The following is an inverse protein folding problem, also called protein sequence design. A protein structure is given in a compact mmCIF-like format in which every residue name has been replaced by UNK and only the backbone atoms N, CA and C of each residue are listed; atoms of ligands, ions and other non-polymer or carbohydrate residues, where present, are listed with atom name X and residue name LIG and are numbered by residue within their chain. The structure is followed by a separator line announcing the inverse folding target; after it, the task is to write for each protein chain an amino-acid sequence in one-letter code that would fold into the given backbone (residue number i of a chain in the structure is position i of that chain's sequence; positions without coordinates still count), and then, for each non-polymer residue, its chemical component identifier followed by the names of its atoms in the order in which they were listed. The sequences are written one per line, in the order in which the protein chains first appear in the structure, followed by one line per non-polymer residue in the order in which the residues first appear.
data_IF_056082022609
#
_entry.id   IF_056082022609
#
_cell.length_a   1.000
_cell.length_b   1.000
_cell.length_c   1.000
_cell.angle_alpha   90.00
_cell.angle_beta   90.00
_cell.angle_gamma   90.00
#
_symmetry.space_group_name_H-M   'P 1'
#
loop_
_entity.id
_entity.type
_entity.pdbx_description
1 polymer ?
#
# COMPACT_ATOMS: atom_id res chain seq x y z
N UNK A 1 -23.40 88.14 -127.37
CA UNK A 1 -23.84 87.02 -127.47
C UNK A 1 -24.55 86.97 -125.81
N UNK A 2 -25.01 87.80 -125.24
CA UNK A 2 -26.75 87.77 -125.48
C UNK A 2 -27.01 86.59 -125.00
N UNK A 3 -28.36 86.38 -123.57
CA UNK A 3 -29.12 85.80 -123.10
C UNK A 3 -28.65 84.53 -122.28
N UNK A 4 -28.84 84.60 -120.92
CA UNK A 4 -30.22 84.98 -120.51
C UNK A 4 -30.22 85.03 -118.69
N UNK A 5 -30.25 86.09 -118.52
CA UNK A 5 -31.25 86.75 -116.98
C UNK A 5 -32.80 85.50 -116.77
N UNK A 6 -32.81 84.95 -115.39
CA UNK A 6 -34.07 84.60 -115.19
C UNK A 6 -34.08 84.40 -113.74
N UNK A 7 -35.06 84.62 -112.86
CA UNK A 7 -34.62 85.26 -111.13
C UNK A 7 -34.77 84.17 -110.07
N UNK A 8 -33.70 84.67 -108.87
CA UNK A 8 -34.07 84.02 -107.87
C UNK A 8 -35.59 84.31 -107.23
N UNK A 9 -36.15 82.68 -107.64
CA UNK A 9 -37.48 82.60 -106.89
C UNK A 9 -36.54 81.91 -105.40
N UNK A 10 -36.40 82.83 -104.81
CA UNK A 10 -36.73 82.55 -102.82
C UNK A 10 -37.82 82.53 -102.37
N UNK A 11 -38.29 81.28 -102.56
CA UNK A 11 -39.71 81.29 -101.79
C UNK A 11 -39.41 80.07 -101.00
N UNK A 12 -38.29 80.25 -100.12
CA UNK A 12 -38.58 79.44 -99.00
C UNK A 12 -40.02 79.94 -97.85
N UNK A 13 -40.39 79.42 -97.32
CA UNK A 13 -41.69 79.55 -96.83
C UNK A 13 -41.36 80.52 -95.28
N UNK A 14 -41.53 82.09 -95.96
CA UNK A 14 -41.19 82.83 -94.92
C UNK A 14 -41.81 82.27 -93.55
N UNK A 15 -41.62 82.43 -92.49
CA UNK A 15 -41.97 81.64 -91.16
C UNK A 15 -42.78 82.44 -90.53
N UNK A 16 -43.85 81.99 -90.84
CA UNK A 16 -44.99 82.79 -89.53
C UNK A 16 -44.62 82.68 -88.19
N UNK A 17 -45.04 83.26 -87.35
CA UNK A 17 -44.25 83.08 -85.88
C UNK A 17 -45.29 83.19 -85.44
N UNK A 18 -46.07 81.56 -85.23
CA UNK A 18 -46.41 80.28 -84.85
C UNK A 18 -45.60 79.58 -85.08
N UNK A 19 -44.89 79.18 -86.33
CA UNK A 19 -44.12 78.24 -86.69
C UNK A 19 -42.76 78.29 -86.06
N UNK A 20 -42.23 80.17 -85.54
CA UNK A 20 -41.40 79.90 -84.86
C UNK A 20 -41.51 79.62 -83.70
N UNK A 21 -42.57 80.01 -82.89
CA UNK A 21 -42.76 79.37 -81.24
C UNK A 21 -42.81 78.00 -81.39
N UNK A 22 -43.41 77.51 -82.56
CA UNK A 22 -43.63 75.69 -82.37
C UNK A 22 -42.25 75.41 -82.60
N UNK A 23 -41.18 76.21 -83.39
CA UNK A 23 -39.62 75.42 -83.57
C UNK A 23 -38.92 75.39 -82.28
N UNK A 24 -38.94 76.70 -81.44
CA UNK A 24 -38.82 76.82 -80.11
C UNK A 24 -39.34 76.28 -79.02
N UNK A 25 -40.42 75.88 -79.63
CA UNK A 25 -40.86 74.50 -78.55
C UNK A 25 -39.93 73.59 -78.68
N UNK A 26 -40.17 73.10 -80.16
CA UNK A 26 -39.67 71.51 -80.46
C UNK A 26 -38.23 71.50 -79.89
N UNK A 27 -37.26 72.61 -79.62
CA UNK A 27 -36.08 73.07 -79.48
C UNK A 27 -35.54 72.68 -78.01
N UNK A 28 -36.67 73.12 -77.13
CA UNK A 28 -36.86 73.49 -75.78
C UNK A 28 -37.19 71.47 -75.57
N UNK A 29 -38.05 71.18 -75.95
CA UNK A 29 -38.54 69.55 -75.88
C UNK A 29 -37.30 68.73 -76.19
N UNK A 30 -36.31 69.29 -77.15
CA UNK A 30 -35.33 68.63 -77.75
C UNK A 30 -34.27 68.87 -76.33
N UNK A 31 -33.77 69.93 -76.04
CA UNK A 31 -33.09 69.88 -75.15
C UNK A 31 -33.41 69.04 -73.72
N UNK A 32 -34.65 69.54 -73.05
CA UNK A 32 -35.33 68.52 -72.22
C UNK A 32 -35.05 66.96 -72.24
N UNK A 33 -35.52 66.43 -73.74
CA UNK A 33 -35.49 64.95 -73.51
C UNK A 33 -33.60 64.84 -73.54
N UNK A 34 -32.74 65.72 -73.99
CA UNK A 34 -31.51 65.14 -73.78
C UNK A 34 -31.07 65.11 -72.53
N UNK A 35 -31.54 66.26 -71.66
CA UNK A 35 -31.80 66.16 -69.88
C UNK A 35 -31.91 65.10 -69.09
N UNK A 36 -33.21 64.79 -69.78
CA UNK A 36 -34.07 63.30 -69.12
C UNK A 36 -32.62 61.90 -69.42
N UNK A 37 -32.34 62.18 -70.89
CA UNK A 37 -31.37 60.99 -71.23
C UNK A 37 -30.11 61.00 -70.05
N UNK A 38 -29.70 62.30 -70.28
CA UNK A 38 -28.22 62.10 -69.30
C UNK A 38 -28.43 61.72 -67.52
N UNK A 39 -29.81 62.47 -67.42
CA UNK A 39 -30.48 62.33 -65.70
C UNK A 39 -30.35 60.40 -65.91
N UNK A 40 -31.21 59.75 -67.30
CA UNK A 40 -31.95 58.70 -66.70
C UNK A 40 -30.25 57.64 -66.89
N UNK A 41 -29.22 58.15 -67.95
CA UNK A 41 -27.58 57.31 -67.81
C UNK A 41 -26.97 57.27 -66.69
N UNK A 42 -27.15 58.93 -65.87
CA UNK A 42 -26.56 58.56 -64.57
C UNK A 42 -27.39 58.19 -63.57
N UNK A 43 -28.70 57.92 -63.55
CA UNK A 43 -29.79 57.13 -62.69
C UNK A 43 -29.12 55.46 -62.69
N UNK A 44 -28.78 55.20 -64.03
CA UNK A 44 -28.44 53.59 -64.67
C UNK A 44 -27.22 53.62 -64.02
N UNK A 45 -26.05 54.29 -63.63
CA UNK A 45 -24.67 53.64 -62.59
C UNK A 45 -24.81 53.88 -61.51
N UNK A 46 -25.45 55.17 -61.28
CA UNK A 46 -26.31 54.94 -59.27
C UNK A 46 -26.85 53.30 -59.69
N UNK A 47 -27.86 53.24 -59.88
CA UNK A 47 -28.49 51.91 -59.99
C UNK A 47 -27.06 50.63 -59.89
N UNK A 48 -26.45 50.47 -61.03
CA UNK A 48 -25.61 49.52 -60.91
C UNK A 48 -24.33 49.66 -60.02
N UNK A 49 -23.99 50.74 -59.37
CA UNK A 49 -23.00 50.99 -58.08
C UNK A 49 -23.58 50.19 -56.74
N UNK A 50 -24.95 50.45 -56.66
CA UNK A 50 -25.78 50.26 -55.50
C UNK A 50 -25.97 49.09 -55.67
N UNK A 51 -26.13 48.17 -56.63
CA UNK A 51 -25.86 46.39 -57.48
C UNK A 51 -24.81 46.09 -56.97
N UNK A 52 -24.00 46.16 -56.93
CA UNK A 52 -22.59 46.10 -56.96
C UNK A 52 -22.82 45.86 -55.36
N UNK A 53 -22.98 47.26 -54.47
CA UNK A 53 -22.67 47.65 -53.15
C UNK A 53 -23.51 46.22 -52.68
N UNK A 54 -24.90 46.04 -52.71
CA UNK A 54 -25.89 44.85 -52.42
C UNK A 54 -25.35 43.65 -52.38
N UNK A 55 -24.47 43.27 -53.72
CA UNK A 55 -24.13 42.16 -53.74
C UNK A 55 -22.81 41.69 -52.82
N UNK A 56 -21.88 43.05 -52.41
CA UNK A 56 -20.78 42.74 -51.73
C UNK A 56 -21.56 42.71 -50.18
N UNK A 57 -22.53 43.16 -49.81
CA UNK A 57 -23.34 43.33 -48.37
C UNK A 57 -23.87 41.84 -48.38
N UNK A 58 -24.61 41.71 -49.21
CA UNK A 58 -25.08 39.91 -49.23
C UNK A 58 -23.51 38.87 -49.20
N UNK A 59 -22.61 39.48 -49.56
CA UNK A 59 -21.25 37.71 -49.38
C UNK A 59 -20.97 38.19 -48.17
N UNK A 60 -20.80 39.45 -47.28
CA UNK A 60 -20.70 39.66 -46.08
C UNK A 60 -21.53 39.24 -45.03
N UNK A 61 -23.17 38.90 -45.40
CA UNK A 61 -23.67 38.62 -44.61
C UNK A 61 -24.03 36.94 -44.79
N UNK A 62 -23.59 36.45 -45.99
CA UNK A 62 -23.37 35.00 -45.70
C UNK A 62 -21.91 34.59 -45.29
N UNK A 63 -21.14 35.29 -45.52
CA UNK A 63 -19.77 34.86 -44.50
C UNK A 63 -20.14 35.06 -43.03
N UNK A 64 -20.66 35.95 -42.54
CA UNK A 64 -20.95 36.34 -41.10
C UNK A 64 -22.12 35.12 -40.62
N UNK A 65 -23.13 34.98 -41.33
CA UNK A 65 -23.98 34.02 -40.89
C UNK A 65 -23.34 32.37 -40.64
N UNK A 66 -22.16 32.11 -41.85
CA UNK A 66 -21.56 30.97 -41.79
C UNK A 66 -20.66 31.22 -40.19
N UNK A 67 -20.10 32.08 -40.14
CA UNK A 67 -19.01 32.05 -39.00
C UNK A 67 -19.86 32.31 -37.69
N UNK A 68 -21.13 32.72 -37.59
CA UNK A 68 -21.72 32.20 -36.47
C UNK A 68 -22.59 31.38 -36.19
N UNK A 69 -22.76 30.32 -37.43
CA UNK A 69 -23.32 28.62 -37.36
C UNK A 69 -22.21 27.71 -36.18
N UNK A 70 -20.68 28.35 -36.93
CA UNK A 70 -19.48 27.68 -36.82
C UNK A 70 -19.73 27.84 -35.14
N UNK A 71 -19.48 29.30 -34.47
CA UNK A 71 -19.41 29.37 -33.35
C UNK A 71 -20.13 28.81 -32.35
N UNK A 72 -21.64 29.06 -32.91
CA UNK A 72 -22.45 27.76 -32.34
C UNK A 72 -22.44 26.80 -31.78
N UNK A 73 -21.92 26.11 -32.60
CA UNK A 73 -21.45 24.47 -32.69
C UNK A 73 -20.02 24.67 -31.94
N UNK A 74 -18.91 25.44 -31.92
CA UNK A 74 -17.99 25.66 -31.01
C UNK A 74 -18.43 25.57 -29.70
N UNK A 75 -19.52 26.56 -29.32
CA UNK A 75 -19.85 26.64 -27.96
C UNK A 75 -20.90 25.15 -27.11
N UNK A 76 -21.29 24.68 -28.47
CA UNK A 76 -21.85 23.50 -28.08
C UNK A 76 -21.18 22.14 -27.77
N UNK A 77 -19.98 22.07 -28.05
CA UNK A 77 -19.02 21.41 -27.74
C UNK A 77 -18.08 21.97 -26.70
N UNK A 78 -18.54 22.95 -26.63
CA UNK A 78 -17.30 23.43 -25.04
C UNK A 78 -18.52 23.14 -24.12
N UNK A 79 -19.58 23.31 -24.36
CA UNK A 79 -20.41 22.98 -22.81
C UNK A 79 -20.87 21.57 -22.58
N UNK A 80 -20.18 20.74 -23.69
CA UNK A 80 -20.74 19.66 -23.81
C UNK A 80 -19.21 19.07 -22.58
N UNK A 81 -18.15 19.67 -23.56
CA UNK A 81 -16.57 19.21 -22.57
C UNK A 81 -16.09 19.73 -21.25
N UNK A 82 -17.46 21.15 -20.43
CA UNK A 82 -17.51 21.37 -19.46
C UNK A 82 -18.37 20.41 -18.52
N UNK A 83 -19.78 20.05 -18.82
CA UNK A 83 -20.24 19.09 -18.41
C UNK A 83 -19.54 17.74 -18.50
N UNK A 84 -19.10 17.29 -19.13
CA UNK A 84 -17.86 15.82 -19.01
C UNK A 84 -16.84 16.03 -18.04
N UNK A 85 -16.62 17.59 -17.79
CA UNK A 85 -15.14 17.54 -16.95
C UNK A 85 -15.86 17.59 -15.37
N UNK A 86 -17.28 18.20 -14.92
CA UNK A 86 -17.62 18.45 -13.91
C UNK A 86 -18.35 17.03 -13.22
N UNK A 87 -19.07 15.88 -14.49
CA UNK A 87 -19.15 14.94 -14.27
C UNK A 87 -17.53 14.24 -14.02
N UNK A 88 -17.17 14.60 -14.78
CA UNK A 88 -15.43 14.00 -13.38
C UNK A 88 -14.79 14.48 -12.00
N UNK A 89 -14.88 15.64 -12.14
CA UNK A 89 -14.69 16.30 -10.83
C UNK A 89 -15.46 15.61 -9.90
N UNK A 90 -16.82 15.61 -9.92
CA UNK A 90 -17.66 15.20 -8.66
C UNK A 90 -17.67 13.49 -8.65
N UNK A 91 -16.96 12.56 -9.83
CA UNK A 91 -16.61 11.33 -9.53
C UNK A 91 -15.76 11.26 -8.88
N UNK A 92 -14.03 11.88 -9.09
CA UNK A 92 -13.08 12.09 -8.16
C UNK A 92 -13.15 12.43 -7.16
N UNK A 93 -13.91 13.27 -6.70
CA UNK A 93 -14.23 13.64 -5.41
C UNK A 93 -15.23 12.90 -4.27
N UNK A 94 -16.18 12.05 -5.04
CA UNK A 94 -16.38 10.68 -4.34
C UNK A 94 -15.49 9.76 -4.44
N UNK A 95 -14.54 9.46 -5.02
CA UNK A 95 -13.88 8.29 -4.74
C UNK A 95 -12.88 9.00 -3.68
N UNK A 96 -12.21 10.46 -3.81
CA UNK A 96 -11.62 10.97 -2.26
C UNK A 96 -11.92 10.76 -1.33
N UNK A 97 -13.18 11.17 -1.32
CA UNK A 97 -14.37 10.83 0.06
C UNK A 97 -13.95 9.58 0.86
N UNK A 98 -14.56 8.04 -0.41
CA UNK A 98 -14.62 6.86 0.05
C UNK A 98 -13.23 6.00 0.65
N UNK A 99 -12.20 7.04 -0.17
CA UNK A 99 -10.55 6.58 0.37
C UNK A 99 -10.06 7.00 1.24
N UNK A 100 -10.34 8.40 1.46
CA UNK A 100 -10.69 8.75 2.90
C UNK A 100 -11.16 7.97 4.47
N UNK A 101 -12.31 7.81 4.36
CA UNK A 101 -13.50 6.53 4.76
C UNK A 101 -12.59 5.50 5.28
N UNK A 102 -12.10 5.24 3.70
CA UNK A 102 -11.45 3.77 4.05
C UNK A 102 -10.02 3.83 5.19
N UNK A 103 -9.15 5.08 4.46
CA UNK A 103 -8.02 5.24 5.16
C UNK A 103 -7.85 5.15 6.95
N UNK A 104 -9.22 5.70 7.13
CA UNK A 104 -9.69 6.29 8.52
C UNK A 104 -9.89 5.22 9.71
N UNK A 105 -10.29 4.49 8.57
CA UNK A 105 -10.96 2.77 9.11
C UNK A 105 -9.82 2.10 9.02
N UNK A 106 -8.87 2.16 8.31
CA UNK A 106 -7.50 1.22 8.53
C UNK A 106 -6.60 1.64 9.62
N UNK A 107 -6.59 2.66 9.54
CA UNK A 107 -6.18 4.09 10.80
C UNK A 107 -6.62 3.65 12.22
N UNK A 108 -7.72 3.26 12.25
CA UNK A 108 -8.20 2.97 13.50
C UNK A 108 -8.27 1.69 13.90
N UNK A 109 -8.06 0.67 12.65
CA UNK A 109 -7.74 -1.17 12.78
C UNK A 109 -6.10 -0.90 13.86
N UNK A 110 -5.58 -0.49 12.81
CA UNK A 110 -3.91 -0.44 13.05
C UNK A 110 -3.49 0.45 14.73
N UNK A 111 -4.48 1.59 14.91
CA UNK A 111 -4.29 1.95 16.03
C UNK A 111 -5.04 1.06 17.52
N UNK A 112 -5.95 0.08 16.78
CA UNK A 112 -6.40 -1.05 17.93
C UNK A 112 -5.17 -1.91 18.01
N UNK A 113 -5.16 -2.25 17.12
CA UNK A 113 -3.81 -3.50 16.45
C UNK A 113 -2.59 -2.97 17.54
N UNK A 114 -2.47 -1.97 17.69
CA UNK A 114 -1.27 -1.50 18.44
C UNK A 114 -1.51 -1.34 20.05
N UNK A 115 -2.61 -0.96 20.50
CA UNK A 115 -2.97 -0.62 21.94
C UNK A 115 -3.13 -2.10 22.18
N UNK A 116 -3.82 -3.29 21.60
CA UNK A 116 -3.34 -4.55 21.74
C UNK A 116 -2.14 -5.45 22.15
N UNK A 117 -1.55 -5.12 20.89
CA UNK A 117 0.44 -5.49 21.15
C UNK A 117 0.86 -4.67 22.05
N UNK A 118 0.55 -3.93 22.86
CA UNK A 118 0.85 -2.78 24.13
C UNK A 118 0.66 -3.97 25.61
N UNK A 119 -0.90 -3.52 25.55
CA UNK A 119 -1.12 -4.98 26.07
C UNK A 119 -0.87 -6.56 26.91
N UNK A 120 -0.61 -6.86 25.48
CA UNK A 120 -0.01 -8.21 25.59
C UNK A 120 1.38 -8.30 26.15
N UNK A 121 1.61 -7.29 25.43
CA UNK A 121 3.48 -6.67 26.15
C UNK A 121 3.89 -6.65 27.64
N UNK A 122 3.02 -5.93 27.96
CA UNK A 122 2.61 -5.42 29.38
C UNK A 122 2.08 -7.17 30.30
N UNK A 123 1.60 -8.06 29.84
CA UNK A 123 1.15 -9.18 30.27
C UNK A 123 2.44 -10.02 29.93
N UNK A 124 2.86 -10.19 28.97
CA UNK A 124 4.41 -10.97 29.01
C UNK A 124 5.23 -10.75 29.96
N UNK A 125 5.59 -9.49 30.24
CA UNK A 125 6.69 -8.91 31.11
C UNK A 125 5.93 -9.52 32.70
N UNK A 126 4.57 -8.77 32.76
CA UNK A 126 4.21 -9.22 34.11
C UNK A 126 3.94 -10.61 34.53
N UNK A 127 4.16 -11.97 33.39
CA UNK A 127 4.02 -13.42 33.43
C UNK A 127 5.78 -13.70 33.97
N UNK A 128 6.69 -12.62 33.09
CA UNK A 128 7.72 -12.77 33.18
C UNK A 128 8.52 -12.56 34.66
N UNK A 129 7.74 -11.82 35.20
CA UNK A 129 8.16 -11.68 36.71
C UNK A 129 8.11 -12.36 37.49
N UNK A 130 6.45 -13.00 37.53
CA UNK A 130 6.07 -14.06 37.94
C UNK A 130 6.77 -15.40 37.83
N UNK A 131 7.04 -15.54 36.59
CA UNK A 131 7.79 -17.18 36.32
C UNK A 131 9.44 -16.75 37.13
N UNK A 132 9.55 -15.66 37.11
CA UNK A 132 11.25 -16.06 37.63
C UNK A 132 10.94 -15.54 39.47
N UNK A 133 9.90 -14.80 39.83
CA UNK A 133 10.03 -15.44 41.74
C UNK A 133 9.61 -17.09 42.06
N UNK A 134 8.89 -17.25 41.34
CA UNK A 134 8.61 -19.01 41.57
C UNK A 134 9.69 -19.73 41.31
N UNK A 135 10.77 -19.21 40.56
CA UNK A 135 11.91 -20.01 40.54
C UNK A 135 12.67 -19.37 41.04
N UNK A 136 12.85 -18.73 42.01
CA UNK A 136 13.50 -17.85 43.01
C UNK A 136 13.04 -18.73 44.22
N UNK A 137 11.62 -19.09 43.93
CA UNK A 137 11.11 -19.71 45.89
C UNK A 137 11.39 -21.15 45.47
N UNK A 138 11.34 -21.79 44.03
CA UNK A 138 11.57 -23.01 43.68
C UNK A 138 13.44 -23.33 44.15
N UNK A 139 14.14 -22.16 43.72
CA UNK A 139 15.58 -22.25 44.18
C UNK A 139 15.80 -22.56 45.70
N UNK A 140 15.24 -21.69 46.36
CA UNK A 140 15.08 -21.41 48.29
C UNK A 140 14.58 -22.78 48.70
N UNK A 141 13.81 -23.48 48.01
CA UNK A 141 12.97 -24.04 48.71
C UNK A 141 14.57 -25.25 48.30
N UNK A 142 14.35 -25.66 47.40
CA UNK A 142 15.78 -26.82 47.12
C UNK A 142 16.96 -26.25 47.92
N UNK A 143 17.66 -25.03 48.20
CA UNK A 143 18.12 -24.93 48.72
C UNK A 143 18.34 -25.09 50.88
N UNK A 144 16.70 -25.16 51.09
CA UNK A 144 16.24 -25.09 52.19
C UNK A 144 16.41 -27.01 52.09
N UNK A 145 15.70 -28.00 51.29
CA UNK A 145 15.96 -29.32 51.21
C UNK A 145 17.45 -29.76 51.61
N UNK A 146 18.17 -29.18 50.69
CA UNK A 146 19.60 -29.88 50.43
C UNK A 146 20.04 -29.69 51.89
N UNK A 147 19.71 -28.63 52.81
CA UNK A 147 20.23 -28.01 54.27
C UNK A 147 19.13 -29.13 55.10
N UNK A 148 18.89 -29.19 54.89
CA UNK A 148 18.07 -30.29 55.99
C UNK A 148 18.34 -31.58 55.87
N UNK A 149 18.27 -32.23 54.31
CA UNK A 149 19.07 -33.75 53.95
C UNK A 149 20.66 -33.95 54.76
N UNK A 150 21.18 -32.86 54.86
CA UNK A 150 22.74 -32.54 55.45
C UNK A 150 22.49 -32.50 57.05
N UNK A 151 21.86 -31.76 57.42
CA UNK A 151 21.23 -31.95 58.84
C UNK A 151 20.85 -33.09 59.16
N UNK A 152 19.53 -34.06 58.55
CA UNK A 152 19.43 -35.44 58.60
C UNK A 152 20.72 -36.47 58.56
N UNK A 153 21.21 -36.44 57.69
CA UNK A 153 22.36 -37.28 57.43
C UNK A 153 23.12 -36.90 58.97
N UNK A 154 23.69 -35.75 59.17
CA UNK A 154 24.57 -35.51 60.28
C UNK A 154 23.76 -36.56 61.82
N UNK A 155 22.39 -36.16 61.84
CA UNK A 155 21.71 -36.95 62.74
C UNK A 155 22.04 -37.92 63.23
N UNK A 156 21.55 -38.48 61.69
CA UNK A 156 21.28 -40.23 62.04
C UNK A 156 22.69 -40.99 62.25
N UNK A 157 24.26 -40.06 61.69
CA UNK A 157 25.59 -40.62 62.46
C UNK A 157 25.70 -39.83 63.47
N UNK A 158 25.29 -39.13 63.97
CA UNK A 158 25.13 -38.74 65.62
C UNK A 158 24.40 -39.85 66.23
N UNK A 159 23.06 -40.35 66.18
CA UNK A 159 22.38 -41.04 66.75
C UNK A 159 23.02 -42.50 66.81
N UNK A 160 23.59 -43.38 65.45
CA UNK A 160 24.21 -44.28 65.41
C UNK A 160 25.56 -44.27 66.28
N UNK A 161 26.22 -43.44 66.34
CA UNK A 161 27.24 -43.38 67.45
C UNK A 161 26.78 -43.67 68.45
N UNK A 162 25.71 -42.76 69.27
CA UNK A 162 25.37 -42.78 70.53
C UNK A 162 25.07 -44.55 70.65
N UNK A 163 24.17 -45.14 69.72
CA UNK A 163 23.54 -46.21 69.82
C UNK A 163 24.43 -47.37 69.96
N UNK A 164 25.93 -47.37 69.37
CA UNK A 164 27.44 -48.24 70.11
C UNK A 164 28.07 -47.78 71.02
N UNK A 165 27.84 -46.70 71.33
CA UNK A 165 28.28 -46.16 72.70
C UNK A 165 27.45 -47.13 73.85
N UNK A 166 25.99 -46.54 73.43
CA UNK A 166 25.37 -47.48 74.54
C UNK A 166 25.44 -48.88 74.60
N UNK A 167 25.66 -50.04 73.19
CA UNK A 167 25.74 -50.74 73.44
C UNK A 167 26.88 -51.53 74.03
N UNK A 168 28.06 -50.62 73.78
CA UNK A 168 29.32 -51.22 74.35
C UNK A 168 29.53 -50.97 75.94
N UNK A 169 28.50 -49.76 76.54
CA UNK A 169 28.65 -49.84 77.97
C UNK A 169 27.77 -50.95 78.30
N UNK A 170 26.59 -51.58 77.73
CA UNK A 170 25.59 -52.57 78.09
C UNK A 170 26.30 -53.57 78.46
N UNK A 171 27.52 -53.71 77.41
CA UNK A 171 28.10 -55.01 77.54
C UNK A 171 29.49 -54.57 78.48
N UNK A 172 29.77 -53.64 78.70
CA UNK A 172 31.09 -52.96 80.08
C UNK A 172 30.12 -53.68 81.13
N UNK A 173 28.90 -53.08 81.43
CA UNK A 173 28.14 -53.39 82.76
C UNK A 173 27.89 -54.96 82.63
N UNK A 174 27.24 -55.75 81.52
CA UNK A 174 27.08 -56.85 81.66
C UNK A 174 28.92 -57.95 82.15
N UNK A 175 29.72 -56.92 81.76
CA UNK A 175 30.87 -58.20 81.87
C UNK A 175 31.52 -57.60 83.22
N UNK A 176 31.21 -56.29 84.03
CA UNK A 176 31.48 -56.16 85.47
C UNK A 176 30.36 -57.11 85.97
N UNK A 177 29.64 -56.85 85.82
CA UNK A 177 28.33 -57.45 86.92
C UNK A 177 28.58 -59.20 86.98
N UNK A 178 28.76 -60.21 85.48
CA UNK A 178 29.52 -61.87 85.71
C UNK A 178 30.43 -61.78 86.73
N UNK A 179 31.41 -60.99 86.80
CA UNK A 179 32.37 -60.62 87.53
C UNK A 179 34.08 -62.15 87.03
N UNK A 180 35.11 -61.61 87.58
CA UNK A 180 36.28 -62.18 86.36
C UNK A 180 37.73 -61.55 85.55
N UNK A 181 38.07 -61.82 85.10
CA UNK A 181 39.58 -61.22 83.92
C UNK A 181 38.35 -60.24 83.20
N UNK A 182 37.55 -60.25 82.97
CA UNK A 182 36.57 -59.83 81.66
C UNK A 182 36.21 -58.50 82.50
N UNK A 183 35.84 -58.04 83.53
CA UNK A 183 35.50 -57.38 84.59
C UNK A 183 36.67 -56.45 84.62
N UNK A 184 38.09 -56.53 85.00
CA UNK A 184 39.17 -55.72 85.07
C UNK A 184 39.33 -55.50 83.75
N UNK A 185 39.35 -55.96 82.51
CA UNK A 185 38.99 -55.13 81.72
C UNK A 185 38.53 -54.00 81.39
N UNK A 186 36.95 -54.56 81.55
CA UNK A 186 35.46 -53.50 81.78
C UNK A 186 36.68 -52.09 82.54
N UNK A 187 36.73 -52.36 83.97
CA UNK A 187 37.09 -51.30 84.83
C UNK A 187 38.10 -50.61 84.39
N UNK A 188 39.01 -50.54 83.17
CA UNK A 188 39.99 -49.92 82.39
C UNK A 188 38.97 -48.96 81.37
N UNK A 189 38.68 -47.50 82.24
CA UNK A 189 38.23 -46.56 81.43
C UNK A 189 38.44 -46.38 79.96
N UNK A 190 38.02 -47.23 78.84
CA UNK A 190 38.45 -46.79 77.45
C UNK A 190 38.60 -45.71 77.11
N UNK A 191 39.66 -45.11 76.16
CA UNK A 191 39.70 -43.39 75.50
C UNK A 191 38.62 -43.28 75.13
N UNK A 192 38.08 -44.33 74.27
CA UNK A 192 36.66 -43.39 73.84
C UNK A 192 35.31 -43.36 74.36
N UNK A 193 35.18 -43.42 75.96
CA UNK A 193 33.95 -42.81 76.79
C UNK A 193 34.74 -41.95 77.39
N UNK A 194 35.78 -41.32 76.94
CA UNK A 194 36.29 -39.60 77.43
C UNK A 194 35.31 -38.83 77.19
N UNK A 195 34.92 -38.03 78.38
CA UNK A 195 34.63 -36.99 78.04
C UNK A 195 34.70 -35.91 76.63
N UNK A 196 35.84 -35.56 76.38
CA UNK A 196 36.97 -34.92 75.33
C UNK A 196 36.45 -35.53 74.42
N UNK A 197 36.03 -37.38 74.17
CA UNK A 197 35.87 -37.48 72.71
C UNK A 197 34.29 -37.56 72.99
N UNK A 198 33.54 -37.52 73.64
CA UNK A 198 32.11 -37.09 73.45
C UNK A 198 31.99 -36.03 72.88
N UNK A 199 32.27 -34.71 73.77
CA UNK A 199 32.40 -33.31 73.40
C UNK A 199 32.36 -32.80 72.19
N UNK A 200 33.83 -33.48 71.63
CA UNK A 200 34.33 -33.25 70.19
C UNK A 200 33.08 -33.93 69.02
N UNK A 201 32.57 -34.78 69.28
CA UNK A 201 31.72 -35.47 68.10
C UNK A 201 30.12 -34.64 68.59
N UNK A 202 29.62 -34.25 69.85
CA UNK A 202 28.86 -33.20 69.90
C UNK A 202 28.74 -32.41 69.23
N UNK A 203 29.85 -31.77 68.98
CA UNK A 203 30.31 -30.32 68.84
C UNK A 203 30.30 -30.25 66.84
N UNK A 204 30.55 -31.43 66.50
CA UNK A 204 29.99 -31.72 64.97
C UNK A 204 31.23 -32.15 63.96
N UNK A 205 32.37 -33.01 64.55
CA UNK A 205 33.20 -34.11 64.42
C UNK A 205 32.87 -35.12 64.41
N UNK A 206 31.88 -35.49 63.47
CA UNK A 206 31.49 -36.77 62.86
C UNK A 206 32.84 -36.60 61.71
N UNK A 207 33.09 -38.24 61.88
CA UNK A 207 34.45 -38.32 60.46
C UNK A 207 34.52 -37.59 59.32
N UNK A 208 33.01 -37.23 59.07
CA UNK A 208 32.84 -36.88 57.64
C UNK A 208 33.03 -35.25 57.68
N UNK A 209 32.75 -34.53 58.50
CA UNK A 209 33.29 -33.45 58.96
C UNK A 209 34.99 -32.62 58.60
N UNK A 210 35.79 -33.52 58.81
CA UNK A 210 36.99 -33.91 58.32
C UNK A 210 37.11 -33.63 56.54
N UNK A 211 36.23 -33.73 56.37
CA UNK A 211 36.44 -33.32 54.78
C UNK A 211 36.48 -32.31 54.54
N UNK A 212 36.03 -31.48 54.68
CA UNK A 212 35.61 -30.08 54.89
C UNK A 212 36.94 -29.39 55.17
N UNK A 213 38.03 -29.53 55.72
CA UNK A 213 38.86 -29.15 56.26
C UNK A 213 40.16 -29.03 55.74
N UNK A 214 40.68 -28.09 54.68
CA UNK A 214 41.15 -27.15 53.67
C UNK A 214 42.61 -28.17 53.34
N UNK A 215 42.19 -29.18 52.24
CA UNK A 215 43.25 -29.60 51.49
C UNK A 215 42.69 -29.89 50.10
N UNK A 216 41.52 -29.64 49.94
CA UNK A 216 40.77 -30.12 48.57
C UNK A 216 40.06 -28.38 47.39
N UNK A 217 40.50 -27.40 48.92
CA UNK A 217 40.67 -26.01 48.17
C UNK A 217 41.80 -25.68 47.32
N UNK A 218 42.75 -26.30 47.41
CA UNK A 218 44.25 -25.72 47.00
C UNK A 218 44.26 -27.15 45.87
N UNK A 219 43.43 -27.63 44.55
CA UNK A 219 43.98 -27.40 43.18
C UNK A 219 43.34 -27.60 42.37
N UNK A 220 43.19 -26.68 41.11
CA UNK A 220 43.20 -27.29 39.82
C UNK A 220 41.40 -27.83 39.65
N UNK A 221 40.80 -27.16 40.28
CA UNK A 221 39.36 -27.17 39.20
C UNK A 221 38.61 -25.46 40.00
N UNK A 222 39.02 -24.78 40.43
CA UNK A 222 38.62 -23.53 40.50
C UNK A 222 38.83 -22.20 39.60
N UNK A 223 39.94 -22.84 39.18
CA UNK A 223 40.45 -21.90 37.76
C UNK A 223 38.84 -21.96 36.90
N UNK A 224 38.12 -22.64 36.48
CA UNK A 224 37.14 -22.46 35.89
C UNK A 224 36.00 -21.80 36.18
N UNK A 225 35.81 -20.98 36.94
CA UNK A 225 34.49 -20.72 37.93
C UNK A 225 34.84 -19.28 38.54
N UNK A 226 35.88 -18.40 37.47
CA UNK A 226 35.88 -17.37 38.41
C UNK A 226 35.25 -16.19 37.37
N UNK A 227 34.24 -15.31 38.13
CA UNK A 227 33.66 -14.53 38.01
C UNK A 227 34.20 -13.45 37.42
N UNK A 228 35.31 -13.45 36.21
CA UNK A 228 36.42 -12.17 35.95
C UNK A 228 36.62 -12.74 34.50
N UNK A 229 35.55 -13.61 33.72
CA UNK A 229 36.29 -14.40 32.29
C UNK A 229 35.24 -13.85 31.40
N UNK A 230 34.14 -12.96 31.18
CA UNK A 230 32.94 -12.56 30.25
C UNK A 230 33.02 -11.51 30.16
N UNK A 231 33.87 -10.81 30.68
CA UNK A 231 33.58 -8.79 30.52
C UNK A 231 35.07 -8.67 28.97
N UNK A 232 35.77 -9.70 28.60
CA UNK A 232 36.03 -9.66 27.07
C UNK A 232 35.89 -11.12 26.57
N UNK A 233 35.03 -10.64 25.51
CA UNK A 233 34.82 -11.15 24.23
C UNK A 233 35.51 -11.98 23.41
N UNK A 234 35.56 -13.93 23.40
CA UNK A 234 36.63 -14.62 23.66
C UNK A 234 37.16 -14.53 21.83
N UNK A 235 36.10 -13.59 21.15
CA UNK A 235 36.40 -13.80 19.89
C UNK A 235 36.90 -12.42 19.36
N UNK A 236 37.52 -11.49 20.32
CA UNK A 236 38.58 -10.37 20.64
C UNK A 236 40.09 -10.44 19.94
N UNK A 237 40.60 -11.80 19.91
CA UNK A 237 42.30 -12.11 19.35
C UNK A 237 41.95 -13.65 18.57
N UNK A 238 40.73 -13.59 18.37
CA UNK A 238 40.74 -14.28 16.79
C UNK A 238 41.40 -13.43 16.00
N UNK A 239 42.75 -13.87 15.24
CA UNK A 239 42.88 -12.95 14.22
C UNK A 239 42.50 -12.66 13.08
N UNK A 240 41.42 -12.18 13.30
CA UNK A 240 41.18 -10.84 11.76
C UNK A 240 41.06 -9.49 12.40
N UNK A 241 42.74 -9.38 12.47
CA UNK A 241 43.34 -7.79 12.73
C UNK A 241 43.78 -7.30 11.55
N UNK A 242 42.93 -7.84 10.31
CA UNK A 242 43.87 -7.69 8.73
C UNK A 242 42.61 -7.88 7.64
N UNK A 243 41.96 -6.59 7.50
CA UNK A 243 41.32 -6.37 6.07
C UNK A 243 39.91 -5.73 6.86
N UNK A 244 39.41 -4.45 6.58
CA UNK A 244 38.76 -4.00 5.65
C UNK A 244 38.59 -2.21 6.55
N UNK A 245 39.12 -1.13 5.26
CA UNK A 245 38.96 0.19 6.13
C UNK A 245 37.32 0.79 5.93
N UNK A 246 36.53 0.45 6.33
CA UNK A 246 35.34 1.77 6.34
C UNK A 246 34.13 1.10 7.07
N UNK A 247 34.26 1.78 8.28
CA UNK A 247 33.02 1.46 9.38
C UNK A 247 31.93 2.76 8.94
N UNK A 248 30.66 2.23 8.22
CA UNK A 248 29.92 3.31 7.64
C UNK A 248 28.94 4.07 9.17
N UNK A 249 29.74 3.51 10.25
CA UNK A 249 28.40 4.36 11.06
C UNK A 249 29.56 5.42 12.46
N UNK A 250 30.73 5.19 12.16
CA UNK A 250 31.48 6.08 13.03
C UNK A 250 31.13 7.97 13.16
N UNK A 251 31.34 8.49 14.02
CA UNK A 251 30.93 10.00 13.85
C UNK A 251 32.28 10.24 13.08
N UNK A 252 31.66 11.65 11.95
CA UNK A 252 32.88 11.84 11.18
C UNK A 252 33.82 13.03 11.91
N UNK A 253 35.00 12.61 12.17
CA UNK A 253 35.92 13.68 12.38
C UNK A 253 36.79 13.85 11.19
N UNK A 254 36.93 15.13 10.18
CA UNK A 254 37.98 16.07 9.67
C UNK A 254 38.67 15.21 8.37
N UNK A 255 38.26 15.54 7.28
CA UNK A 255 39.47 16.17 5.99
C UNK A 255 40.50 14.95 5.23
N UNK A 256 39.42 14.60 4.34
CA UNK A 256 39.76 14.70 3.22
C UNK A 256 39.20 13.64 2.11
N UNK A 257 39.10 13.85 0.27
CA UNK A 257 38.26 13.13 -0.13
C UNK A 257 38.45 11.66 -0.37
N UNK A 258 37.55 10.94 0.48
CA UNK A 258 37.68 9.54 0.10
C UNK A 258 36.54 9.34 -0.62
N UNK A 259 36.73 8.52 -1.89
CA UNK A 259 35.50 8.39 -2.90
C UNK A 259 33.87 7.55 -2.20
N UNK A 260 32.80 7.86 -2.08
CA UNK A 260 32.15 7.31 -1.80
C UNK A 260 31.54 5.87 -2.04
N UNK A 261 31.71 5.30 -0.76
CA UNK A 261 31.21 3.93 -1.00
C UNK A 261 29.66 3.20 -1.44
N UNK A 262 29.02 4.51 -1.97
CA UNK A 262 27.70 4.26 -2.22
C UNK A 262 27.57 3.67 -3.78
N UNK A 263 28.86 3.35 -4.71
CA UNK A 263 28.95 3.25 -6.50
C UNK A 263 28.49 2.07 -6.72
N UNK A 264 28.15 1.13 -5.62
CA UNK A 264 27.92 -0.30 -6.15
C UNK A 264 27.13 -0.80 -5.36
N UNK A 265 25.75 -0.72 -5.62
CA UNK A 265 24.60 -1.41 -4.66
C UNK A 265 24.78 -3.03 -4.17
N UNK A 266 25.10 -3.35 -3.04
CA UNK A 266 25.46 -4.59 -2.54
C UNK A 266 24.29 -5.70 -2.55
N UNK A 267 22.99 -5.74 -3.82
CA UNK A 267 22.38 -6.60 -3.92
C UNK A 267 22.46 -6.66 -5.33
N UNK A 268 23.61 -5.56 -6.20
CA UNK A 268 24.06 -6.08 -7.65
C UNK A 268 24.55 -7.63 -7.58
N UNK A 269 24.09 -8.17 -8.48
CA UNK A 269 24.86 -9.35 -8.76
C UNK A 269 25.94 -9.68 -9.43
N UNK A 270 26.97 -10.31 -8.92
CA UNK A 270 28.33 -10.20 -9.84
C UNK A 270 28.42 -11.38 -10.67
N UNK A 271 27.14 -11.71 -11.11
CA UNK A 271 27.36 -12.57 -12.31
C UNK A 271 25.87 -12.31 -13.19
N UNK A 272 25.67 -11.50 -13.72
CA UNK A 272 24.20 -11.11 -15.04
C UNK A 272 22.83 -11.77 -14.30
N UNK A 273 22.89 -12.67 -13.54
CA UNK A 273 21.53 -12.88 -13.20
C UNK A 273 20.94 -12.44 -11.89
N UNK A 274 19.51 -12.14 -11.78
CA UNK A 274 18.79 -11.57 -10.75
C UNK A 274 18.35 -12.65 -10.30
N UNK A 275 19.12 -12.82 -8.31
CA UNK A 275 18.87 -13.91 -7.86
C UNK A 275 17.03 -14.27 -6.86
N UNK A 276 16.10 -13.44 -8.18
CA UNK A 276 14.87 -13.31 -7.63
C UNK A 276 14.20 -13.55 -8.98
N UNK A 277 15.18 -13.84 -10.10
CA UNK A 277 14.20 -14.13 -11.44
C UNK A 277 13.45 -15.43 -12.09
N UNK A 278 13.64 -16.38 -10.67
CA UNK A 278 13.66 -17.43 -10.67
C UNK A 278 12.54 -17.41 -9.41
N UNK A 279 11.05 -17.42 -9.83
CA UNK A 279 9.83 -17.27 -8.98
C UNK A 279 10.07 -18.34 -7.61
N UNK A 280 10.14 -18.08 -6.79
CA UNK A 280 10.26 -19.37 -5.85
C UNK A 280 8.85 -19.72 -5.23
N UNK A 281 7.81 -19.38 -6.02
CA UNK A 281 6.51 -19.82 -5.67
C UNK A 281 5.64 -19.64 -7.29
N UNK A 282 6.09 -19.55 -8.23
CA UNK A 282 6.08 -20.03 -9.88
C UNK A 282 5.15 -21.66 -9.67
N UNK A 283 3.48 -21.77 -9.75
CA UNK A 283 3.07 -22.86 -9.85
C UNK A 283 3.53 -24.10 -10.40
N UNK A 284 4.31 -24.68 -10.09
CA UNK A 284 4.95 -26.22 -10.91
C UNK A 284 3.41 -26.91 -11.05
N UNK A 285 2.95 -27.24 -12.32
CA UNK A 285 2.13 -27.28 -13.13
C UNK A 285 1.85 -28.63 -12.66
N UNK A 286 1.21 -29.01 -11.84
CA UNK A 286 0.83 -30.34 -11.56
C UNK A 286 -0.40 -31.08 -11.68
N UNK A 287 -0.57 -31.25 -12.97
CA UNK A 287 -1.74 -31.64 -13.68
C UNK A 287 -1.90 -32.98 -12.76
N UNK A 288 -2.81 -33.00 -12.12
CA UNK A 288 -4.51 -33.75 -11.17
C UNK A 288 -4.35 -33.74 -9.81
N UNK A 289 -5.83 -32.97 -10.15
CA UNK A 289 -6.62 -33.25 -9.32
C UNK A 289 -7.90 -32.70 -8.83
N UNK A 290 -9.09 -32.89 -8.95
CA UNK A 290 -10.22 -32.34 -8.76
C UNK A 290 -10.15 -32.22 -7.42
N UNK A 291 -10.10 -31.27 -6.28
CA UNK A 291 -10.41 -31.07 -4.93
C UNK A 291 -10.81 -30.26 -4.57
N UNK A 292 -12.37 -30.06 -4.64
CA UNK A 292 -12.97 -29.24 -4.13
C UNK A 292 -12.80 -28.40 -2.47
N UNK A 293 -11.84 -27.47 -2.41
CA UNK A 293 -11.55 -26.72 -0.92
C UNK A 293 -11.44 -25.54 -1.00
N UNK A 294 -12.32 -24.78 -0.63
CA UNK A 294 -12.93 -23.52 -0.54
C UNK A 294 -11.72 -22.63 0.14
N UNK A 295 -10.37 -23.09 0.49
CA UNK A 295 -9.36 -22.73 1.36
C UNK A 295 -8.21 -22.59 0.46
N UNK A 296 -8.41 -23.35 -0.66
CA UNK A 296 -6.90 -23.04 -1.43
C UNK A 296 -6.75 -21.84 -2.31
N UNK A 297 -8.10 -20.81 -2.56
CA UNK A 297 -8.66 -19.73 -3.31
C UNK A 297 -8.22 -18.64 -2.33
N UNK A 298 -7.05 -18.00 -2.99
CA UNK A 298 -6.53 -16.82 -2.72
C UNK A 298 -7.99 -15.37 -2.74
N UNK A 299 -7.63 -15.09 -1.26
CA UNK A 299 -9.05 -14.10 -1.10
C UNK A 299 -8.53 -12.36 -1.71
N UNK A 300 -7.79 -12.55 -2.50
CA UNK A 300 -7.19 -11.16 -3.36
C UNK A 300 -7.46 -12.00 -4.87
N UNK A 301 -7.55 -12.99 -5.00
CA UNK A 301 -7.87 -13.25 -6.51
C UNK A 301 -9.01 -12.65 -7.64
N UNK A 302 -10.18 -11.81 -6.41
CA UNK A 302 -11.28 -11.66 -6.92
C UNK A 302 -11.08 -9.70 -7.46
N UNK A 303 -10.09 -9.44 -7.00
CA UNK A 303 -9.94 -7.62 -7.41
C UNK A 303 -8.77 -7.45 -8.89
N UNK A 304 -8.24 -8.70 -9.26
CA UNK A 304 -7.25 -8.17 -10.25
C UNK A 304 -7.91 -8.26 -11.28
N UNK A 305 -8.15 -7.33 -12.56
CA UNK A 305 -8.76 -7.03 -13.52
C UNK A 305 -8.63 -8.08 -14.23
N UNK A 306 -9.84 -8.74 -15.63
CA UNK A 306 -9.20 -9.81 -16.14
C UNK A 306 -7.84 -9.55 -17.63
N UNK A 307 -7.12 -10.42 -16.96
CA UNK A 307 -6.24 -10.70 -18.41
C UNK A 307 -6.52 -11.42 -19.45
N UNK A 308 -6.64 -11.11 -20.63
CA UNK A 308 -7.08 -11.84 -21.46
C UNK A 308 -5.53 -12.76 -21.92
N UNK A 309 -6.04 -13.86 -22.25
CA UNK A 309 -5.38 -15.15 -22.58
C UNK A 309 -4.37 -15.39 -23.57
N UNK A 310 -3.31 -15.67 -23.46
CA UNK A 310 -2.15 -15.57 -24.55
C UNK A 310 -2.34 -16.53 -25.84
N UNK A 311 -1.85 -16.22 -27.19
CA UNK A 311 -0.99 -16.73 -28.09
C UNK A 311 0.14 -15.68 -27.98
N UNK A 312 1.07 -16.67 -28.57
CA UNK A 312 2.67 -16.26 -28.67
C UNK A 312 3.30 -15.77 -29.80
N UNK A 313 4.59 -15.58 -29.72
CA UNK A 313 5.36 -15.23 -30.95
C UNK A 313 6.48 -14.53 -30.90
N UNK A 314 7.30 -13.92 -30.45
CA UNK A 314 8.93 -13.68 -31.65
C UNK A 314 8.52 -12.19 -31.91
N UNK A 315 9.77 -11.57 -31.18
CA UNK A 315 10.87 -10.92 -32.03
C UNK A 315 10.59 -9.26 -32.14
N UNK A 316 11.57 -9.03 -31.74
CA UNK A 316 12.73 -7.46 -32.08
C UNK A 316 11.45 -5.95 -32.32
N UNK A 317 12.00 -4.95 -31.32
CA UNK A 317 11.57 -3.90 -32.12
C UNK A 317 12.79 -3.43 -33.32
N UNK A 318 12.48 -1.47 -33.52
CA UNK A 318 11.31 -0.91 -34.17
C UNK A 318 11.38 -0.22 -35.00
N UNK A 319 9.82 -0.15 -35.41
CA UNK A 319 9.83 1.23 -36.74
C UNK A 319 8.19 1.84 -36.27
N UNK A 320 7.95 3.18 -36.57
CA UNK A 320 6.42 3.78 -36.48
C UNK A 320 6.30 3.68 -37.89
N UNK A 321 4.78 2.90 -37.85
CA UNK A 321 3.76 3.19 -39.08
C UNK A 321 2.44 3.35 -38.90
N UNK A 322 1.89 4.55 -39.68
CA UNK A 322 0.43 5.06 -39.59
C UNK A 322 -0.56 4.29 -39.56
N UNK A 323 -2.02 4.55 -38.97
CA UNK A 323 -3.34 3.36 -38.65
C UNK A 323 -3.36 2.84 -40.14
N UNK A 324 -4.16 1.55 -40.11
CA UNK A 324 -4.83 1.65 -41.71
C UNK A 324 -6.26 1.95 -40.94
N UNK A 325 -6.86 2.64 -42.11
CA UNK A 325 -8.39 2.75 -42.41
C UNK A 325 -9.40 1.21 -41.80
N UNK A 326 -10.42 1.12 -41.07
CA UNK A 326 -11.07 -0.18 -40.44
C UNK A 326 -12.55 0.46 -41.81
N UNK A 327 -12.93 -0.57 -42.31
CA UNK A 327 -14.38 -0.78 -43.65
C UNK A 327 -15.79 -0.60 -42.71
N UNK A 328 -17.15 0.21 -42.85
CA UNK A 328 -18.14 0.44 -42.22
C UNK A 328 -18.53 -1.01 -41.77
N UNK A 329 -19.24 -1.30 -40.67
CA UNK A 329 -19.92 -2.98 -40.17
C UNK A 329 -21.11 -2.60 -40.78
N UNK A 330 -21.68 -3.73 -41.39
CA UNK A 330 -22.87 -3.99 -42.00
C UNK A 330 -23.90 -3.97 -41.14
N UNK A 331 -24.95 -4.02 -41.66
CA UNK A 331 -26.81 -3.49 -41.05
C UNK A 331 -26.98 -4.92 -41.09
N UNK A 332 -27.74 -4.55 -39.51
CA UNK A 332 -28.51 -6.03 -38.39
C UNK A 332 -29.60 -6.01 -40.00
N UNK A 333 -29.73 -8.15 -39.50
CA UNK A 333 -30.92 -8.38 -40.18
C UNK A 333 -32.51 -7.74 -39.84
N UNK A 334 -33.36 -8.22 -40.54
CA UNK A 334 -34.69 -7.49 -39.42
C UNK A 334 -35.16 -8.31 -38.71
N UNK A 335 -35.89 -7.78 -37.61
CA UNK A 335 -36.64 -8.60 -36.65
C UNK A 335 -38.24 -9.12 -37.18
N UNK A 336 -38.45 -10.40 -36.87
CA UNK A 336 -39.95 -10.74 -36.43
C UNK A 336 -41.08 -9.68 -36.16
N UNK A 337 -42.37 -9.45 -36.69
CA UNK A 337 -43.13 -8.54 -36.00
C UNK A 337 -44.07 -9.47 -34.84
N UNK A 338 -44.38 -9.00 -33.37
CA UNK A 338 -45.10 -9.85 -32.67
C UNK A 338 -46.51 -9.60 -32.88
N UNK A 339 -47.24 -11.32 -32.50
CA UNK A 339 -48.53 -10.91 -32.80
C UNK A 339 -49.27 -10.38 -31.46
N UNK A 340 -51.03 -10.19 -31.82
CA UNK A 340 -51.72 -9.28 -31.38
C UNK A 340 -51.92 -9.79 -29.82
N UNK A 341 -52.72 -8.94 -29.25
CA UNK A 341 -53.03 -8.76 -27.91
C UNK A 341 -54.73 -9.57 -28.29
N UNK A 342 -54.90 -10.55 -27.25
CA UNK A 342 -56.13 -11.12 -26.72
C UNK A 342 -56.56 -10.52 -25.10
N UNK A 343 -57.54 -9.82 -25.36
CA UNK A 343 -58.00 -9.02 -23.98
C UNK A 343 -59.48 -10.60 -23.89
N UNK A 344 -58.80 -10.74 -22.54
CA UNK A 344 -60.47 -11.59 -21.44
C UNK A 344 -60.72 -10.93 -20.19
N UNK A 345 -61.35 -9.92 -19.56
CA UNK A 345 -62.65 -9.75 -18.54
C UNK A 345 -62.26 -11.17 -17.91
N UNK A 346 -62.47 -11.12 -16.42
CA UNK A 346 -62.89 -12.00 -15.64
C UNK A 346 -63.16 -11.11 -14.26
N UNK A 347 -64.02 -10.06 -14.00
CA UNK A 347 -64.85 -9.49 -12.61
C UNK A 347 -63.63 -9.87 -11.34
N UNK A 348 -63.81 -8.73 -10.90
CA UNK A 348 -64.05 -8.65 -9.11
C UNK A 348 -64.40 -9.69 -8.28
N UNK A 349 -64.18 -9.61 -7.43
CA UNK A 349 -65.01 -9.39 -5.72
C UNK A 349 -64.18 -9.06 -4.76
N UNK A 350 -64.93 -7.92 -4.00
CA UNK A 350 -63.99 -7.24 -2.36
C UNK A 350 -64.74 -7.85 -1.64
N UNK A 351 -64.43 -8.66 -0.62
CA UNK A 351 -64.14 -8.71 0.75
C UNK A 351 -63.73 -7.93 1.40
N UNK A 352 -64.18 -6.86 2.47
CA UNK A 352 -63.50 -6.05 3.98
C UNK A 352 -63.29 -7.06 4.90
N UNK A 353 -62.65 -6.52 5.59
CA UNK A 353 -62.17 -6.15 7.10
C UNK A 353 -61.35 -7.21 7.81
N UNK A 354 -60.16 -6.31 8.66
CA UNK A 354 -59.61 -6.47 9.89
C UNK A 354 -60.67 -5.62 11.07
N UNK A 355 -61.12 -6.29 12.24
CA UNK A 355 -59.89 -5.97 13.29
C UNK A 355 -59.92 -6.63 14.28
N UNK A 356 -58.84 -7.20 14.88
CA UNK A 356 -58.08 -6.97 16.32
C UNK A 356 -58.90 -7.67 17.54
N UNK A 357 -58.68 -8.16 18.12
CA UNK A 357 -58.82 -8.46 19.88
C UNK A 357 -57.56 -9.54 19.89
N UNK A 358 -56.42 -9.23 21.08
CA UNK A 358 -56.38 -9.55 22.83
C UNK A 358 -56.88 -11.05 22.87
N UNK A 359 -55.82 -11.40 23.69
CA UNK A 359 -55.54 -11.86 24.73
C UNK A 359 -54.11 -12.01 24.77
#
# INVERSE_FOLDING_TARGET
MELKNEPALNLGPQPTPEMEAIAREVDALARERLALDAELATKQRELYVKTGEADSLQSELDTLTATLKQLENQKGEAQKRLNDLKAQVEKLRSQVSAQEAAAAETEAEVAARRAQANSLREREQALQQEHDAHTQQADQLTAHLRRAVLALSQANIKITHLEEQHRLIENAVEALSAGGTAAAAAAQLQPQFSREHLDKLVRGATPSDALEDDSFSKNEFGAMNGSTGFESDPFKDASFGGVAPNDPFAPAGNAAPIQDGFGSDPFAPSSGSDPFAGDAFAPTDNKNKDNDDAWAADPFAVLHAPVRGAAGGGAASPTPRLPPKQPPPRPAPPRPTPPHKIVSLTKQNTIFNIPSNCS
#
